data_IF_747711290428
#
_entry.id   IF_747711290428
#
_cell.length_a   1.000
_cell.length_b   1.000
_cell.length_c   1.000
_cell.angle_alpha   90.00
_cell.angle_beta   90.00
_cell.angle_gamma   90.00
#
_symmetry.space_group_name_H-M   'P 1'
#
loop_
_entity.id
_entity.type
_entity.pdbx_description
1 polymer ?
#
# COMPACT_ATOMS: atom_id res chain seq x y z
N UNK A 1 5.86 -17.20 0.88
CA UNK A 1 5.54 -16.29 2.16
C UNK A 1 3.67 -16.17 1.75
N UNK A 2 3.16 -15.94 3.38
CA UNK A 2 2.00 -16.29 3.47
C UNK A 2 1.15 -15.28 2.85
N UNK A 3 -0.19 -15.14 2.89
CA UNK A 3 -0.92 -14.20 1.88
C UNK A 3 -0.64 -12.87 2.98
N UNK A 4 -0.03 -12.70 4.19
CA UNK A 4 -0.71 -12.11 5.41
C UNK A 4 0.69 -11.33 5.80
N UNK A 5 1.65 -11.87 4.96
CA UNK A 5 3.19 -11.70 5.80
C UNK A 5 3.60 -9.95 5.62
N UNK A 6 4.50 -9.45 6.53
CA UNK A 6 4.48 -8.18 6.39
C UNK A 6 4.57 -7.35 4.96
N UNK A 7 6.03 -8.09 4.63
CA UNK A 7 6.96 -7.73 3.69
C UNK A 7 5.50 -8.08 1.96
N UNK A 8 4.56 -8.96 2.57
CA UNK A 8 3.88 -9.34 1.07
C UNK A 8 2.63 -7.85 1.12
N UNK A 9 2.05 -7.69 2.36
CA UNK A 9 1.41 -6.58 2.32
C UNK A 9 1.76 -5.13 2.09
N UNK A 10 3.24 -5.22 2.42
CA UNK A 10 3.87 -3.71 2.02
C UNK A 10 4.09 -3.97 0.40
N UNK A 11 4.64 -4.84 0.04
CA UNK A 11 4.31 -5.14 -1.38
C UNK A 11 3.60 -4.82 -1.82
N UNK A 12 1.99 -5.43 -1.78
CA UNK A 12 0.72 -4.98 -2.78
C UNK A 12 0.70 -3.41 -2.32
N UNK A 13 0.85 -3.29 -1.44
CA UNK A 13 0.35 -1.36 -1.13
C UNK A 13 1.41 -0.88 -2.46
N UNK A 14 3.13 -0.78 -2.16
CA UNK A 14 3.50 0.08 -2.96
C UNK A 14 3.38 -0.33 -4.41
N UNK A 15 2.93 -1.48 -4.77
CA UNK A 15 3.15 -2.11 -6.47
C UNK A 15 1.37 -1.08 -6.66
N UNK A 16 0.58 -1.34 -5.94
CA UNK A 16 -0.60 -0.70 -6.08
C UNK A 16 -0.42 1.10 -6.14
N UNK A 17 0.16 1.47 -5.24
CA UNK A 17 0.53 2.96 -5.17
C UNK A 17 1.29 3.50 -6.71
N UNK A 18 2.29 2.60 -7.05
CA UNK A 18 3.49 2.61 -8.17
C UNK A 18 2.26 2.64 -9.35
N UNK A 19 1.35 1.65 -9.58
CA UNK A 19 0.15 1.70 -10.56
C UNK A 19 -0.34 2.66 -10.98
N UNK A 20 -0.77 3.81 -9.99
CA UNK A 20 -1.93 4.29 -9.71
C UNK A 20 -1.13 5.90 -10.06
N UNK A 21 0.19 6.02 -9.75
CA UNK A 21 0.98 6.93 -10.49
C UNK A 21 1.36 7.04 -11.87
N UNK A 22 1.86 5.71 -12.32
CA UNK A 22 2.40 5.95 -13.66
C UNK A 22 0.76 5.72 -14.59
N UNK A 23 -0.47 5.02 -14.42
CA UNK A 23 -1.44 5.79 -15.10
C UNK A 23 -2.08 6.95 -14.95
N UNK A 24 -1.55 7.48 -13.85
CA UNK A 24 -2.00 9.48 -13.39
C UNK A 24 -3.84 8.91 -13.18
N UNK A 25 -3.96 8.00 -12.34
CA UNK A 25 -5.19 7.18 -11.78
C UNK A 25 -5.19 8.10 -9.91
N UNK A 26 -6.56 8.10 -9.43
CA UNK A 26 -6.69 8.56 -8.56
C UNK A 26 -6.35 7.11 -7.52
N UNK A 27 -6.11 7.29 -5.82
CA UNK A 27 -5.93 6.08 -5.53
C UNK A 27 -7.42 5.82 -4.80
N UNK A 28 -7.82 4.85 -4.87
CA UNK A 28 -9.14 4.18 -4.33
C UNK A 28 -8.70 3.51 -2.77
N UNK A 29 -8.82 3.96 -1.71
CA UNK A 29 -8.38 3.66 -0.28
C UNK A 29 -9.11 2.03 0.07
N UNK A 30 -9.76 1.65 -0.74
CA UNK A 30 -10.68 0.48 -0.71
C UNK A 30 -9.35 -1.05 -1.28
N UNK A 31 -9.02 -0.59 -2.43
CA UNK A 31 -7.70 -1.04 -2.19
C UNK A 31 -7.00 -1.88 -1.09
N UNK A 32 -6.08 -0.85 -0.31
CA UNK A 32 -5.14 -0.89 0.45
C UNK A 32 -5.70 -0.66 1.87
N UNK A 33 -6.94 -0.42 2.15
CA UNK A 33 -7.47 -0.41 3.31
C UNK A 33 -7.22 -1.99 3.90
N UNK A 34 -7.36 -2.19 5.83
CA UNK A 34 -6.87 -3.83 6.13
C UNK A 34 -7.92 -4.46 5.89
N UNK A 35 -9.72 -4.31 5.56
CA UNK A 35 -10.54 -5.01 4.81
C UNK A 35 -10.70 -4.80 3.08
N UNK A 36 -10.14 -4.55 2.82
CA UNK A 36 -9.69 -4.12 1.41
C UNK A 36 -9.76 -5.60 0.13
N UNK A 37 -9.56 -4.91 -0.85
CA UNK A 37 -9.39 -5.97 -2.21
C UNK A 37 -8.66 -6.85 -2.21
N UNK A 38 -6.82 -5.94 -2.08
CA UNK A 38 -6.01 -6.80 -1.99
C UNK A 38 -5.49 -7.45 -0.90
N UNK A 39 -6.19 -7.30 0.07
CA UNK A 39 -5.56 -7.97 1.20
C UNK A 39 -6.85 -8.08 2.58
N UNK A 40 -6.63 -8.96 3.49
CA UNK A 40 -7.71 -8.76 4.54
C UNK A 40 -6.50 -9.04 6.02
N UNK A 41 -6.45 -8.38 7.13
CA UNK A 41 -5.77 -8.02 7.80
C UNK A 41 -6.38 -7.29 9.06
N UNK A 42 -6.39 -7.99 10.33
CA UNK A 42 -6.76 -6.76 11.33
C UNK A 42 -5.79 -5.53 11.35
N UNK A 43 -6.94 -4.44 11.79
CA UNK A 43 -6.60 -3.23 11.83
C UNK A 43 -5.47 -3.02 12.65
N UNK A 44 -5.16 -3.25 13.75
CA UNK A 44 -3.93 -3.05 14.41
C UNK A 44 -2.30 -3.26 13.77
N UNK A 45 -2.56 -3.90 12.74
CA UNK A 45 -1.32 -4.86 11.67
C UNK A 45 -1.39 -4.11 10.60
N UNK A 46 -2.27 -3.56 10.20
CA UNK A 46 -2.24 -2.59 9.04
C UNK A 46 -1.58 -1.25 9.88
N UNK A 47 -2.51 -0.65 11.00
CA UNK A 47 -1.27 1.23 11.39
C UNK A 47 -0.36 0.67 11.66
N UNK A 48 0.17 -0.27 11.88
CA UNK A 48 1.84 -1.05 12.35
C UNK A 48 2.22 -0.83 10.85
N UNK A 49 1.82 -1.20 9.28
CA UNK A 49 2.66 -1.19 8.13
C UNK A 49 2.24 0.41 7.91
N UNK A 50 1.54 1.06 7.71
CA UNK A 50 1.04 2.28 7.27
C UNK A 50 1.69 3.26 7.88
N UNK A 51 2.08 3.10 9.06
CA UNK A 51 3.01 4.10 10.20
C UNK A 51 4.31 3.68 9.98
N UNK A 52 4.83 2.66 9.68
CA UNK A 52 6.44 2.81 9.48
C UNK A 52 6.82 2.74 7.98
N UNK A 53 5.36 2.42 6.98
CA UNK A 53 5.81 3.06 5.81
C UNK A 53 6.00 4.58 5.75
N UNK A 54 5.17 5.58 6.53
CA UNK A 54 5.06 6.93 6.10
C UNK A 54 6.41 7.17 7.10
N UNK A 55 6.68 6.67 8.43
CA UNK A 55 7.96 7.20 8.88
C UNK A 55 9.38 7.06 8.50
N UNK A 56 9.08 5.51 7.58
CA UNK A 56 10.38 5.48 6.59
C UNK A 56 10.40 5.85 5.32
N UNK A 57 9.74 6.83 5.01
CA UNK A 57 9.28 7.69 3.92
C UNK A 57 9.29 6.80 2.25
N UNK A 58 8.40 5.48 2.63
CA UNK A 58 8.00 5.02 1.50
C UNK A 58 7.17 5.23 0.90
N UNK A 59 5.90 5.96 1.54
CA UNK A 59 5.24 6.52 1.20
C UNK A 59 4.97 8.09 1.88
N UNK A 60 3.69 8.90 1.65
CA UNK A 60 3.33 10.47 1.67
C UNK A 60 2.22 10.46 1.21
N UNK A 61 1.97 11.71 1.96
CA UNK A 61 0.10 12.21 1.80
C UNK A 61 -0.73 11.72 2.85
N UNK A 62 -0.59 10.49 3.42
CA UNK A 62 -1.39 9.96 4.70
C UNK A 62 -0.87 10.58 5.98
N UNK A 63 -2.23 11.66 6.67
CA UNK A 63 -1.97 11.76 7.87
C UNK A 63 -2.26 10.69 9.22
N UNK A 64 -1.59 10.80 10.50
CA UNK A 64 -1.43 10.11 11.29
C UNK A 64 -1.66 10.71 12.27
N UNK A 65 -2.76 10.66 13.24
CA UNK A 65 -3.34 10.94 14.52
C UNK A 65 -2.85 9.98 15.85
N UNK A 66 -2.40 10.30 16.35
CA UNK A 66 -2.34 9.68 17.88
C UNK A 66 -3.36 10.22 19.08
N UNK A 67 -4.61 9.11 19.23
CA UNK A 67 -5.41 9.67 20.19
C UNK A 67 -5.35 8.94 21.47
N UNK A 68 -6.30 9.12 22.73
CA UNK A 68 -6.30 9.14 24.12
C UNK A 68 -6.02 7.62 24.09
N UNK A 69 -5.11 6.71 24.99
CA UNK A 69 -5.62 5.33 24.58
C UNK A 69 -4.16 4.94 23.82
N UNK A 70 -3.45 5.28 23.38
CA UNK A 70 -2.50 5.02 22.52
C UNK A 70 -3.04 4.39 21.22
N UNK A 71 -4.68 4.28 20.77
CA UNK A 71 -5.05 3.91 19.41
C UNK A 71 -4.16 5.71 18.34
N UNK A 72 -3.93 4.89 17.23
CA UNK A 72 -3.71 5.27 15.93
C UNK A 72 -5.03 5.48 14.91
N UNK A 73 -5.47 6.88 14.61
CA UNK A 73 -5.69 7.23 13.60
C UNK A 73 -5.56 7.19 12.27
N UNK A 74 -5.05 6.68 11.11
CA UNK A 74 -5.01 7.05 9.90
C UNK A 74 -5.96 7.73 8.96
N UNK A 75 -5.99 8.87 8.64
CA UNK A 75 -7.10 10.04 7.31
C UNK A 75 -6.53 9.73 6.24
N UNK A 76 -7.29 10.22 5.01
CA UNK A 76 -6.58 11.04 4.04
C UNK A 76 -5.75 9.88 3.34
N UNK A 77 -6.58 8.12 3.14
CA UNK A 77 -5.74 7.31 2.22
C UNK A 77 -5.79 7.39 1.33
N UNK A 78 -7.06 8.17 0.35
CA UNK A 78 -7.10 8.74 -0.86
C UNK A 78 -5.78 9.54 -1.22
N UNK A 79 -5.17 10.24 -0.64
CA UNK A 79 -4.11 10.96 -0.73
C UNK A 79 -2.74 10.42 -0.51
N UNK A 80 -2.64 9.46 -0.17
CA UNK A 80 -1.67 7.89 -0.32
C UNK A 80 -0.66 8.01 -1.33
N UNK A 81 0.71 8.38 -1.33
CA UNK A 81 1.30 8.53 -2.97
C UNK A 81 3.01 8.10 -2.42
N UNK A 82 3.24 6.67 -3.27
CA UNK A 82 4.61 6.18 -3.14
C UNK A 82 5.66 7.02 -3.76
N UNK A 83 6.54 7.69 -2.79
CA UNK A 83 7.97 7.98 -2.69
C UNK A 83 9.19 7.39 -4.12
N UNK A 84 10.23 8.55 -4.38
CA UNK A 84 11.33 7.65 -4.73
C UNK A 84 12.02 6.37 -3.82
N UNK A 85 11.85 6.40 -2.91
CA UNK A 85 12.52 5.36 -1.85
C UNK A 85 11.67 4.12 -2.03
N UNK A 86 10.07 4.46 -2.01
CA UNK A 86 9.16 3.23 -2.08
C UNK A 86 9.58 2.61 -3.48
N UNK A 87 9.76 3.40 -4.64
CA UNK A 87 9.89 2.86 -5.96
C UNK A 87 11.11 2.22 -6.00
N UNK A 88 12.28 2.83 -5.23
CA UNK A 88 13.53 1.64 -5.17
C UNK A 88 13.51 0.75 -4.30
N UNK A 89 12.68 0.68 -3.36
CA UNK A 89 11.96 -0.41 -2.68
C UNK A 89 11.41 -1.78 -3.19
N UNK A 90 11.01 -1.65 -4.02
CA UNK A 90 10.49 -2.23 -5.22
C UNK A 90 10.52 -2.33 -6.40
N UNK A 91 11.49 -2.02 -6.78
CA UNK A 91 12.51 -2.22 -7.79
C UNK A 91 13.78 -3.08 -7.40
N UNK A 92 14.52 -3.19 -6.46
CA UNK A 92 15.86 -3.45 -6.28
C UNK A 92 15.78 -5.08 -5.73
N UNK A 93 14.65 -5.05 -4.42
CA UNK A 93 13.99 -6.44 -4.39
C UNK A 93 13.97 -7.19 -5.36
N UNK A 94 14.40 -8.30 -5.38
CA UNK A 94 13.44 -9.55 -5.97
C UNK A 94 12.17 -9.74 -6.14
N UNK A 95 11.56 -8.97 -5.84
CA UNK A 95 10.17 -8.23 -6.07
C UNK A 95 9.78 -7.77 -7.05
N UNK A 96 10.36 -7.08 -8.14
CA UNK A 96 10.45 -6.28 -9.22
C UNK A 96 9.69 -7.61 -10.35
N UNK A 97 10.16 -8.56 -10.25
CA UNK A 97 9.41 -9.61 -11.49
C UNK A 97 7.85 -9.77 -10.40
N UNK A 98 7.95 -10.20 -9.29
CA UNK A 98 6.67 -10.42 -8.54
C UNK A 98 5.69 -9.00 -8.93
N UNK A 99 6.31 -8.08 -9.00
CA UNK A 99 5.63 -6.61 -9.29
C UNK A 99 5.09 -6.55 -10.54
N UNK A 100 5.86 -6.50 -11.42
CA UNK A 100 5.08 -7.01 -12.83
C UNK A 100 4.17 -7.80 -12.68
N UNK A 101 4.00 -9.12 -12.42
CA UNK A 101 3.23 -10.17 -12.09
C UNK A 101 1.61 -9.54 -11.33
N UNK A 102 1.78 -9.29 -10.20
CA UNK A 102 1.08 -8.57 -9.44
C UNK A 102 0.35 -7.19 -10.27
N UNK A 103 1.17 -6.93 -10.77
CA UNK A 103 0.37 -5.31 -11.78
C UNK A 103 -0.30 -5.89 -12.67
N UNK A 104 0.15 -7.08 -13.24
CA UNK A 104 -0.99 -7.76 -14.26
C UNK A 104 -1.94 -8.66 -13.93
N UNK A 105 -1.88 -9.25 -12.83
CA UNK A 105 -3.22 -9.92 -12.04
C UNK A 105 -4.21 -8.53 -12.08
N UNK A 106 -3.81 -7.29 -10.86
CA UNK A 106 -4.54 -6.31 -10.94
C UNK A 106 -5.55 -5.99 -12.11
N UNK A 107 -4.58 -5.96 -13.13
CA UNK A 107 -5.01 -5.24 -14.81
C UNK A 107 -6.33 -6.06 -15.31
N UNK A 108 -6.25 -7.40 -14.79
CA UNK A 108 -7.07 -8.36 -15.22
C UNK A 108 -8.18 -8.65 -14.94
N UNK A 109 -8.05 -8.07 -13.01
CA UNK A 109 -9.35 -8.42 -12.47
C UNK A 109 -10.14 -7.12 -12.34
N UNK A 110 -9.64 -5.65 -12.48
CA UNK A 110 -10.11 -4.33 -12.51
C UNK A 110 -10.72 -4.35 -14.14
N UNK A 111 -11.70 -4.86 -14.52
CA UNK A 111 -12.65 -4.31 -16.01
C UNK A 111 -12.30 -2.78 -15.73
N UNK A 112 -11.98 -2.64 -17.37
CA UNK A 112 -12.00 -1.43 -17.78
C UNK A 112 -13.44 -0.93 -17.24
N UNK A 113 -13.98 0.24 -16.78
CA UNK A 113 -15.19 0.79 -16.87
C UNK A 113 -14.74 2.15 -17.48
#
# INVERSE_FOLDING_TARGET
MAKDDYYVIVYKILAYLYMQLKNGENINPDFIKNDGFLFKINERYWNYIIVHLLKDRYIEGVNVTKVFGNEVIISDIENCQITPKGIDYLCNNSLFEKAKCFLKEIKDITPFV
#
